data_IF_926364611390
#
_entry.id   IF_926364611390
#
_cell.length_a   1.000
_cell.length_b   1.000
_cell.length_c   1.000
_cell.angle_alpha   90.00
_cell.angle_beta   90.00
_cell.angle_gamma   90.00
#
_symmetry.space_group_name_H-M   'P 1'
#
loop_
_entity.id
_entity.type
_entity.pdbx_description
1 polymer ?
#
# COMPACT_ATOMS: atom_id res chain seq x y z
N UNK A 1 -9.73 9.06 -1.35
CA UNK A 1 -9.58 8.37 0.12
C UNK A 1 -11.38 7.34 -0.33
N UNK A 2 -12.34 7.44 -1.49
CA UNK A 2 -13.36 6.36 -1.66
C UNK A 2 -12.92 5.56 -2.95
N UNK A 3 -12.15 5.64 -3.47
CA UNK A 3 -11.80 5.01 -5.14
C UNK A 3 -11.94 3.45 -5.18
N UNK A 4 -11.00 2.49 -3.42
CA UNK A 4 -11.04 1.51 -3.45
C UNK A 4 -12.63 1.04 -3.41
N UNK A 5 -13.33 1.58 -2.55
CA UNK A 5 -15.11 1.30 -2.22
C UNK A 5 -15.74 1.36 -2.71
N UNK A 6 -15.72 2.46 -3.86
CA UNK A 6 -16.97 2.12 -4.99
C UNK A 6 -16.29 0.87 -6.34
N UNK A 7 -14.82 0.62 -6.36
CA UNK A 7 -14.57 -0.65 -6.79
C UNK A 7 -14.74 -2.11 -6.42
N UNK A 8 -15.55 -1.91 -5.41
CA UNK A 8 -15.35 -3.35 -4.71
C UNK A 8 -13.73 -4.32 -4.74
N UNK A 9 -12.77 -3.73 -4.76
CA UNK A 9 -11.29 -3.73 -4.94
C UNK A 9 -11.18 -3.85 -3.08
N UNK A 10 -10.83 -4.99 -2.53
CA UNK A 10 -10.53 -5.21 -1.09
C UNK A 10 -9.26 -4.38 -1.16
N UNK A 11 -9.31 -3.02 -0.45
CA UNK A 11 -8.14 -2.49 -0.04
C UNK A 11 -7.74 -2.71 1.51
N UNK A 12 -7.46 -3.72 1.97
CA UNK A 12 -6.79 -4.37 3.11
C UNK A 12 -5.19 -4.29 3.22
N UNK A 13 -4.44 -3.07 3.38
CA UNK A 13 -3.09 -3.19 3.35
C UNK A 13 -3.40 -3.54 4.85
N UNK A 14 -3.44 -3.33 5.99
CA UNK A 14 -3.04 -3.62 7.20
C UNK A 14 -4.61 -4.16 7.89
N UNK A 15 -4.02 -5.16 9.33
CA UNK A 15 -4.89 -5.82 9.59
C UNK A 15 -6.17 -4.84 10.55
N UNK A 16 -6.98 -4.63 11.02
CA UNK A 16 -7.89 -3.67 12.17
C UNK A 16 -7.13 -3.66 13.68
N UNK A 17 -6.44 -3.03 13.91
CA UNK A 17 -5.29 -3.35 15.10
C UNK A 17 -7.04 -3.51 15.87
N UNK A 18 -7.95 -2.63 16.13
CA UNK A 18 -8.61 -2.29 17.22
C UNK A 18 -9.63 -3.97 17.19
N UNK A 19 -9.10 -4.44 16.38
CA UNK A 19 -9.57 -6.17 16.89
C UNK A 19 -8.38 -7.28 17.98
N UNK A 20 -7.44 -6.67 18.13
CA UNK A 20 -6.60 -7.53 19.26
C UNK A 20 -6.63 -6.19 20.58
N UNK A 21 -6.81 -4.99 20.12
CA UNK A 21 -6.61 -3.92 21.00
C UNK A 21 -7.37 -3.07 20.61
N UNK A 22 -8.75 -2.49 21.67
CA UNK A 22 -9.69 -0.71 20.81
C UNK A 22 -9.18 0.26 20.90
N UNK A 23 -7.92 0.35 21.97
CA UNK A 23 -7.33 1.85 21.71
C UNK A 23 -5.74 1.34 20.77
N UNK A 24 -5.76 0.71 20.01
CA UNK A 24 -4.33 0.34 19.07
C UNK A 24 -4.42 1.28 17.93
N UNK A 25 -3.70 2.37 17.86
CA UNK A 25 -3.25 2.97 16.97
C UNK A 25 -3.54 2.49 15.43
N UNK A 26 -4.30 3.39 14.54
CA UNK A 26 -3.81 2.52 13.28
C UNK A 26 -2.52 2.71 12.52
N UNK A 27 -2.09 1.85 12.04
CA UNK A 27 -0.86 1.49 10.84
C UNK A 27 -0.82 2.45 9.88
N UNK A 28 0.30 3.39 10.52
CA UNK A 28 0.98 4.43 9.20
C UNK A 28 1.42 3.70 8.18
N UNK A 29 1.01 4.13 7.02
CA UNK A 29 1.47 3.85 5.94
C UNK A 29 2.94 4.20 5.33
N UNK A 30 4.17 3.31 5.52
CA UNK A 30 5.07 3.79 5.10
C UNK A 30 5.66 2.99 3.91
N UNK A 31 6.77 3.47 2.93
CA UNK A 31 7.54 3.24 2.30
C UNK A 31 7.86 1.61 1.98
N UNK A 32 7.88 1.29 3.06
CA UNK A 32 8.13 -0.30 3.88
C UNK A 32 7.65 -0.85 4.00
N UNK A 33 6.52 -0.42 4.98
CA UNK A 33 5.44 -1.58 5.24
C UNK A 33 4.07 -2.05 4.24
N UNK A 34 4.29 -1.26 3.12
CA UNK A 34 3.69 -1.14 2.17
C UNK A 34 3.98 -2.74 1.41
N UNK A 35 5.07 -1.91 0.85
CA UNK A 35 5.78 -3.43 0.46
C UNK A 35 5.77 -4.77 1.41
N UNK A 36 5.89 -4.84 2.62
CA UNK A 36 5.79 -6.15 3.36
C UNK A 36 4.81 -6.64 3.09
N UNK A 37 3.43 -5.68 3.63
CA UNK A 37 1.89 -6.51 3.86
C UNK A 37 1.69 -6.66 2.14
N UNK A 38 2.45 -6.09 0.94
CA UNK A 38 1.87 -6.49 -0.48
C UNK A 38 2.17 -8.11 -0.39
N UNK A 39 3.64 -8.43 -0.10
CA UNK A 39 4.41 -9.87 -0.44
C UNK A 39 3.44 -10.36 0.60
N UNK A 40 2.95 -10.17 2.06
CA UNK A 40 2.61 -11.01 3.06
C UNK A 40 0.97 -11.18 2.51
N UNK A 41 0.43 -10.48 1.84
CA UNK A 41 -1.26 -10.74 1.12
C UNK A 41 -0.91 -11.20 0.09
N UNK A 42 -0.34 -11.10 -0.78
CA UNK A 42 -0.45 -11.48 -2.20
C UNK A 42 -0.66 -10.37 -3.49
N UNK A 43 -1.06 -9.25 -2.54
CA UNK A 43 -1.97 -7.88 -3.21
C UNK A 43 -0.69 -7.78 -4.72
N UNK A 44 -1.61 -7.46 -5.56
CA UNK A 44 -1.55 -7.51 -6.74
C UNK A 44 -1.63 -6.39 -7.78
N UNK A 45 -1.92 -5.35 -6.81
CA UNK A 45 -2.54 -3.94 -7.00
C UNK A 45 -1.75 -2.89 -5.96
N UNK A 46 -0.79 -1.61 -6.19
CA UNK A 46 -0.73 -0.78 -5.24
C UNK A 46 -0.95 0.37 -5.80
N UNK A 47 -1.38 1.13 -4.75
CA UNK A 47 -1.92 2.74 -4.90
C UNK A 47 -0.88 3.38 -4.47
N UNK A 48 -0.11 4.34 -4.27
CA UNK A 48 0.93 5.06 -3.73
C UNK A 48 0.56 6.11 -4.10
N UNK A 49 1.61 7.28 -3.45
CA UNK A 49 1.87 8.57 -3.38
C UNK A 49 3.37 8.66 -4.03
N UNK A 50 3.69 9.47 -5.26
CA UNK A 50 4.43 10.11 -6.23
C UNK A 50 6.27 9.75 -5.23
N UNK A 51 6.04 10.32 -4.01
CA UNK A 51 7.31 10.13 -3.03
C UNK A 51 7.58 8.73 -2.98
N UNK A 52 6.75 7.47 -2.41
CA UNK A 52 7.16 6.46 -2.55
C UNK A 52 7.50 5.57 -3.55
N UNK A 53 6.70 6.17 -4.40
CA UNK A 53 7.67 5.64 -5.87
C UNK A 53 9.27 5.98 -6.45
N UNK A 54 9.60 7.11 -6.09
CA UNK A 54 10.62 7.78 -6.38
C UNK A 54 11.78 6.83 -5.12
N UNK A 55 11.14 6.72 -4.03
CA UNK A 55 12.06 6.18 -2.76
C UNK A 55 12.10 4.26 -3.51
N UNK A 56 11.02 3.92 -3.63
CA UNK A 56 11.33 2.48 -4.97
C UNK A 56 11.95 2.49 -5.66
N UNK A 57 11.78 3.43 -6.66
CA UNK A 57 12.91 3.32 -7.71
C UNK A 57 14.71 3.03 -7.32
N UNK A 58 15.04 3.88 -6.43
CA UNK A 58 16.03 3.67 -5.79
C UNK A 58 16.42 2.20 -5.01
N UNK A 59 15.77 1.03 -5.09
CA UNK A 59 15.47 0.55 -4.45
C UNK A 59 15.03 -1.36 -5.17
N UNK A 60 16.17 -1.79 -5.43
CA UNK A 60 16.34 -3.35 -6.12
C UNK A 60 15.20 -4.20 -5.79
N UNK A 61 14.81 -4.32 -4.28
CA UNK A 61 14.29 -5.70 -3.74
C UNK A 61 12.89 -4.88 -3.74
N UNK A 62 13.03 -3.68 -3.52
CA UNK A 62 11.25 -2.78 -4.05
C UNK A 62 10.83 -3.21 -5.55
N UNK A 63 11.91 -2.82 -6.62
CA UNK A 63 11.24 -3.36 -7.78
C UNK A 63 10.61 -4.84 -8.20
N UNK A 64 11.86 -5.71 -7.38
CA UNK A 64 11.25 -6.53 -7.57
C UNK A 64 10.05 -6.82 -7.05
N UNK A 65 9.58 -6.64 -6.12
CA UNK A 65 7.89 -6.87 -5.75
C UNK A 65 7.09 -6.15 -6.72
N UNK A 66 7.04 -4.47 -7.48
CA UNK A 66 6.51 -3.90 -8.23
C UNK A 66 6.40 -4.40 -9.58
N UNK A 67 7.16 -5.32 -9.83
CA UNK A 67 7.27 -6.68 -11.14
C UNK A 67 6.42 -6.65 -10.97
N UNK A 68 5.88 -7.72 -10.13
CA UNK A 68 4.94 -9.01 -9.63
C UNK A 68 3.56 -8.58 -9.68
N UNK A 69 3.54 -7.00 -9.68
CA UNK A 69 2.04 -6.02 -9.99
C UNK A 69 1.91 -6.20 -11.25
N UNK A 70 0.16 -6.15 -11.32
CA UNK A 70 -0.56 -5.79 -12.31
C UNK A 70 -0.92 -4.37 -12.54
N UNK A 71 -1.10 -3.49 -11.66
CA UNK A 71 -1.21 -1.88 -11.59
C UNK A 71 -0.62 -1.50 -10.40
N UNK A 72 0.37 -0.66 -10.59
CA UNK A 72 0.59 0.54 -10.15
C UNK A 72 0.24 2.22 -10.01
N UNK A 73 -0.39 2.80 -9.28
CA UNK A 73 -1.25 3.95 -9.18
C UNK A 73 -0.62 4.56 -8.58
N UNK A 74 -0.43 5.96 -8.73
CA UNK A 74 0.20 7.32 -8.54
C UNK A 74 -1.46 7.84 -7.86
N UNK A 75 -1.10 8.16 -6.44
CA UNK A 75 -1.86 9.22 -6.72
C UNK A 75 -1.72 11.05 -6.46
N UNK A 76 -1.85 11.79 -7.17
CA UNK A 76 -1.61 12.98 -6.82
C UNK A 76 -2.49 13.96 -6.10
N UNK A 77 -2.65 14.38 -4.83
CA UNK A 77 -3.01 15.18 -4.49
C UNK A 77 -2.88 16.36 -4.73
N UNK A 78 -3.82 17.00 -5.94
CA UNK A 78 -4.42 17.92 -6.25
C UNK A 78 -5.08 19.13 -5.14
N UNK A 79 -3.47 19.48 -4.86
CA UNK A 79 -4.16 20.69 -3.50
C UNK A 79 -3.96 21.86 -4.28
#
# INVERSE_FOLDING_TARGET
LYSPLASVVTAALFPPTSFDDPDAQPVIPTSDNILDNIRKTGANCVVAVPSFLELWAGDDEAIETLKQMVFVVSVIDDS
#
